data_IF_724645444272
#
_entry.id   IF_724645444272
#
_cell.length_a   1.000
_cell.length_b   1.000
_cell.length_c   1.000
_cell.angle_alpha   90.00
_cell.angle_beta   90.00
_cell.angle_gamma   90.00
#
_symmetry.space_group_name_H-M   'P 1'
#
loop_
_entity.id
_entity.type
_entity.pdbx_description
1 polymer ?
#
# COMPACT_ATOMS: atom_id res chain seq x y z
N UNK A 1 -15.17 -13.18 -14.24
CA UNK A 1 -14.37 -14.28 -13.27
C UNK A 1 -13.14 -14.11 -13.65
N UNK A 2 -11.98 -12.92 -12.67
CA UNK A 2 -10.65 -12.88 -12.82
C UNK A 2 -9.75 -13.83 -12.37
N UNK A 3 -8.96 -14.79 -13.44
CA UNK A 3 -8.23 -15.53 -13.76
C UNK A 3 -7.52 -16.43 -12.01
N UNK A 4 -7.45 -15.22 -11.35
CA UNK A 4 -6.53 -16.02 -10.35
C UNK A 4 -7.65 -16.34 -9.07
N UNK A 5 -8.81 -16.07 -9.43
CA UNK A 5 -10.51 -16.79 -8.41
C UNK A 5 -10.14 -18.67 -8.89
N UNK A 6 -10.18 -18.23 -10.08
CA UNK A 6 -10.62 -19.50 -10.45
C UNK A 6 -8.97 -20.77 -10.10
N UNK A 7 -7.92 -20.35 -10.27
CA UNK A 7 -6.81 -20.98 -9.91
C UNK A 7 -6.51 -21.48 -8.52
N UNK A 8 -7.04 -20.44 -7.24
CA UNK A 8 -7.60 -20.45 -6.09
C UNK A 8 -8.57 -21.33 -5.74
N UNK A 9 -9.47 -21.42 -6.12
CA UNK A 9 -10.76 -22.55 -6.10
C UNK A 9 -10.22 -23.76 -6.37
N UNK A 10 -9.48 -24.13 -7.40
CA UNK A 10 -9.42 -25.32 -8.13
C UNK A 10 -8.20 -26.10 -7.13
N UNK A 11 -7.26 -25.16 -6.93
CA UNK A 11 -6.26 -25.47 -6.12
C UNK A 11 -6.91 -25.96 -4.47
N UNK A 12 -7.36 -25.53 -3.62
CA UNK A 12 -8.10 -25.54 -2.47
C UNK A 12 -8.78 -26.71 -2.43
N UNK A 13 -10.00 -27.13 -3.25
CA UNK A 13 -10.59 -27.87 -3.75
C UNK A 13 -10.15 -29.16 -4.06
N UNK A 14 -8.99 -29.32 -4.84
CA UNK A 14 -8.25 -30.30 -5.10
C UNK A 14 -7.56 -31.13 -4.26
N UNK A 15 -6.63 -30.30 -2.93
CA UNK A 15 -6.17 -30.67 -2.06
C UNK A 15 -7.38 -31.20 -1.28
N UNK A 16 -8.49 -30.87 -0.41
CA UNK A 16 -9.53 -31.45 0.32
C UNK A 16 -9.84 -32.67 -0.37
N UNK A 17 -9.97 -33.13 -1.49
CA UNK A 17 -10.85 -34.01 -2.26
C UNK A 17 -9.28 -35.06 -2.09
N UNK A 18 -8.42 -34.72 -2.37
CA UNK A 18 -7.11 -35.88 -1.92
C UNK A 18 -6.95 -36.56 -1.00
N UNK A 19 -7.61 -35.45 -0.37
CA UNK A 19 -6.91 -35.99 1.21
C UNK A 19 -8.42 -36.60 2.07
N UNK A 20 -9.37 -37.32 1.42
CA UNK A 20 -10.13 -37.85 1.60
C UNK A 20 -11.25 -37.21 2.75
N UNK A 21 -11.14 -35.27 3.01
CA UNK A 21 -11.64 -34.66 4.23
C UNK A 21 -10.66 -34.53 5.67
N UNK A 22 -9.59 -35.47 5.64
CA UNK A 22 -8.75 -35.37 6.73
C UNK A 22 -8.11 -33.87 6.97
N UNK A 23 -7.85 -33.06 6.43
CA UNK A 23 -7.78 -31.36 6.24
C UNK A 23 -9.30 -30.48 6.41
N UNK A 24 -9.69 -29.88 7.75
CA UNK A 24 -10.48 -28.98 7.58
C UNK A 24 -10.65 -28.26 6.25
N UNK A 25 -11.59 -27.74 5.47
CA UNK A 25 -11.64 -26.79 3.85
C UNK A 25 -11.09 -26.04 5.08
N UNK A 26 -10.52 -25.04 5.74
CA UNK A 26 -9.86 -23.94 6.03
C UNK A 26 -8.27 -24.19 6.09
N UNK A 27 -7.97 -25.44 6.51
CA UNK A 27 -6.26 -25.91 6.29
C UNK A 27 -5.94 -26.09 5.05
N UNK A 28 -7.04 -26.41 3.89
CA UNK A 28 -6.76 -26.84 2.71
C UNK A 28 -6.61 -25.90 2.12
N UNK A 29 -6.92 -24.20 2.43
CA UNK A 29 -6.87 -23.18 1.72
C UNK A 29 -5.73 -22.40 2.68
N UNK A 30 -5.34 -22.98 3.75
CA UNK A 30 -3.97 -21.95 4.37
C UNK A 30 -4.49 -21.01 5.14
N UNK A 31 -5.62 -21.21 5.76
CA UNK A 31 -6.99 -20.28 6.73
C UNK A 31 -5.92 -20.76 8.34
N UNK A 32 -5.75 -22.19 8.59
CA UNK A 32 -5.15 -22.22 9.83
C UNK A 32 -3.88 -22.23 10.24
N UNK A 33 -3.25 -21.30 10.25
CA UNK A 33 -1.74 -21.53 10.84
C UNK A 33 -1.52 -21.21 12.38
N UNK A 34 -1.12 -21.70 13.62
CA UNK A 34 -1.10 -21.09 14.84
C UNK A 34 -0.31 -20.02 14.43
N UNK A 35 -0.32 -18.72 15.20
CA UNK A 35 0.23 -17.45 15.14
C UNK A 35 0.48 -16.78 14.08
N UNK A 36 -0.20 -17.15 12.74
CA UNK A 36 -0.11 -16.15 11.24
C UNK A 36 -0.45 -15.42 11.24
N UNK A 37 0.39 -14.12 10.85
CA UNK A 37 -0.94 -12.87 10.41
C UNK A 37 -1.45 -13.07 9.39
N UNK A 38 -2.72 -12.26 9.36
CA UNK A 38 -3.95 -12.95 8.62
C UNK A 38 -3.44 -12.63 7.20
N UNK A 39 -4.06 -13.49 5.90
CA UNK A 39 -3.44 -12.02 4.89
C UNK A 39 -3.90 -11.40 4.71
N UNK A 40 -5.02 -10.68 5.27
CA UNK A 40 -5.20 -9.09 4.74
C UNK A 40 -4.41 -8.31 5.86
N UNK A 41 -4.03 -8.79 6.82
CA UNK A 41 -2.75 -7.83 7.67
C UNK A 41 -1.25 -8.04 7.03
N UNK A 42 -0.74 -9.69 6.46
CA UNK A 42 0.14 -9.43 5.77
C UNK A 42 0.40 -8.34 4.21
N UNK A 43 -1.02 -8.45 3.79
CA UNK A 43 -0.99 -6.98 2.23
C UNK A 43 -1.18 -5.76 3.12
N UNK A 44 -1.85 -5.87 3.92
CA UNK A 44 -1.91 -4.19 4.58
C UNK A 44 -0.05 -3.78 4.82
N UNK A 45 0.18 -5.08 5.38
CA UNK A 45 2.05 -4.73 5.52
C UNK A 45 2.92 -4.65 4.82
N UNK A 46 2.61 -5.33 3.57
CA UNK A 46 3.13 -4.95 1.80
C UNK A 46 3.32 -3.45 1.89
N UNK A 47 1.80 -3.18 1.78
CA UNK A 47 1.31 -2.32 1.07
C UNK A 47 2.38 -0.71 1.82
N UNK A 48 2.21 -0.45 3.59
CA UNK A 48 2.78 -0.03 4.08
C UNK A 48 4.09 0.23 4.28
N UNK A 49 4.81 -1.05 3.97
CA UNK A 49 6.56 -1.11 3.43
C UNK A 49 6.99 -0.75 1.96
N UNK A 50 5.88 -0.59 1.24
CA UNK A 50 6.40 -0.14 0.02
C UNK A 50 6.18 1.46 -0.16
N UNK A 51 5.30 1.90 0.68
CA UNK A 51 4.65 3.42 0.98
C UNK A 51 6.21 4.21 1.33
N UNK A 52 6.98 3.29 2.30
CA UNK A 52 7.76 3.70 3.09
C UNK A 52 8.94 3.77 2.54
N UNK A 53 9.52 2.97 1.86
CA UNK A 53 10.79 2.41 0.79
C UNK A 53 10.44 3.38 -0.58
N UNK A 54 9.35 3.91 -1.10
CA UNK A 54 8.76 4.93 -2.08
C UNK A 54 9.16 6.32 -1.70
N UNK A 55 8.84 6.84 -0.22
CA UNK A 55 9.02 7.60 0.69
C UNK A 55 10.67 8.06 0.79
N UNK A 56 11.36 6.58 1.16
CA UNK A 56 12.93 7.33 1.29
C UNK A 56 13.25 7.55 0.31
N UNK A 57 13.01 6.91 -0.86
CA UNK A 57 13.56 6.96 -2.33
C UNK A 57 13.25 8.62 -3.39
N UNK A 58 11.80 8.35 -3.06
CA UNK A 58 11.43 10.03 -2.84
C UNK A 58 11.95 10.81 -3.24
N UNK A 59 12.04 11.02 -1.47
CA UNK A 59 12.36 12.37 -0.77
C UNK A 59 13.89 12.97 -0.62
N UNK A 60 14.15 13.59 -1.09
CA UNK A 60 15.74 14.26 -1.26
C UNK A 60 16.68 14.08 0.24
N UNK A 61 15.85 14.37 1.57
CA UNK A 61 16.33 14.65 2.57
C UNK A 61 16.74 13.43 3.01
N UNK A 62 16.02 11.74 2.21
CA UNK A 62 16.07 10.95 2.99
C UNK A 62 17.13 9.62 2.28
N UNK A 63 16.88 10.11 0.72
CA UNK A 63 17.34 9.33 -0.09
C UNK A 63 19.14 8.80 -0.34
N UNK A 64 19.61 9.78 -0.26
CA UNK A 64 21.07 9.64 0.11
C UNK A 64 21.42 9.49 1.94
N UNK A 65 20.35 8.89 2.48
CA UNK A 65 20.63 8.73 3.88
C UNK A 65 21.03 7.35 4.39
N UNK A 66 21.83 6.54 5.18
CA UNK A 66 21.72 5.63 5.59
C UNK A 66 20.67 4.87 6.37
N UNK A 67 20.00 3.52 6.33
CA UNK A 67 18.73 3.16 6.68
C UNK A 67 18.24 3.63 8.00
N UNK A 68 19.62 3.63 8.74
CA UNK A 68 19.46 4.10 10.40
C UNK A 68 19.50 4.98 10.73
N UNK A 69 19.83 6.59 9.60
CA UNK A 69 19.56 7.57 9.58
C UNK A 69 17.99 7.76 9.43
N UNK A 70 17.50 7.17 7.96
CA UNK A 70 16.30 8.12 7.45
C UNK A 70 15.17 7.52 8.53
N UNK A 71 15.49 6.10 9.09
CA UNK A 71 14.78 5.67 9.64
C UNK A 71 14.05 6.62 11.43
N UNK A 72 14.97 7.54 11.83
CA UNK A 72 14.83 8.22 12.75
C UNK A 72 14.36 9.56 12.69
N UNK A 73 14.34 9.98 11.29
CA UNK A 73 14.09 11.17 10.53
C UNK A 73 12.92 10.81 10.37
N UNK A 74 12.36 9.92 9.45
CA UNK A 74 11.14 9.15 9.16
C UNK A 74 10.00 9.42 10.10
N UNK A 75 10.18 8.60 11.34
CA UNK A 75 10.00 8.68 12.53
C UNK A 75 9.23 9.79 13.07
N UNK A 76 10.43 10.54 13.48
CA UNK A 76 10.25 11.97 13.92
C UNK A 76 9.22 12.54 13.30
N UNK A 77 9.40 13.10 12.03
CA UNK A 77 8.21 13.56 11.20
C UNK A 77 7.16 13.11 10.94
N UNK A 78 6.96 11.77 11.22
CA UNK A 78 5.39 10.81 11.28
C UNK A 78 5.14 11.52 12.59
N UNK A 79 5.52 11.05 13.95
CA UNK A 79 5.23 11.72 14.65
C UNK A 79 4.63 13.12 15.23
N UNK A 80 5.71 14.20 14.30
CA UNK A 80 4.94 15.53 14.68
C UNK A 80 3.89 16.18 13.73
N UNK A 81 3.60 15.09 12.53
CA UNK A 81 2.59 14.70 11.83
C UNK A 81 1.26 14.61 12.16
N UNK A 82 1.41 13.14 12.47
CA UNK A 82 0.47 12.72 13.46
C UNK A 82 0.21 13.65 14.94
N UNK A 83 0.76 14.40 15.65
CA UNK A 83 0.58 15.24 16.94
C UNK A 83 -0.54 16.28 16.01
N UNK A 84 0.14 16.75 15.16
CA UNK A 84 -0.16 18.16 14.56
C UNK A 84 -1.34 18.07 13.29
N UNK A 85 -0.90 18.19 12.55
CA UNK A 85 -1.24 18.14 11.15
C UNK A 85 -2.31 17.75 11.10
N UNK A 86 -1.99 16.20 11.00
CA UNK A 86 -3.25 14.81 10.64
C UNK A 86 -4.78 15.38 11.94
N UNK A 87 -4.76 16.07 12.86
CA UNK A 87 -6.33 16.54 13.60
C UNK A 87 -6.80 16.99 12.72
N UNK A 88 -6.59 17.94 11.87
CA UNK A 88 -7.15 18.97 10.66
C UNK A 88 -7.66 17.87 9.27
N UNK A 89 -6.21 17.31 8.97
CA UNK A 89 -6.52 16.56 7.67
C UNK A 89 -7.11 15.33 7.58
N UNK A 90 -7.51 14.71 9.04
CA UNK A 90 -8.11 13.42 8.92
C UNK A 90 -9.49 13.22 8.21
N UNK A 91 -10.41 14.66 8.14
CA UNK A 91 -11.39 14.70 7.35
C UNK A 91 -11.37 14.93 5.72
N UNK A 92 -9.99 15.19 5.66
CA UNK A 92 -9.73 15.51 4.06
C UNK A 92 -10.17 14.13 3.28
N UNK A 93 -10.87 14.69 1.94
CA UNK A 93 -10.85 14.04 0.88
C UNK A 93 -8.99 13.40 -0.03
N UNK A 94 -8.87 14.39 -0.42
CA UNK A 94 -7.42 14.80 -1.00
C UNK A 94 -5.99 14.60 0.37
N UNK A 95 -5.74 13.27 -0.11
CA UNK A 95 -3.69 13.77 0.50
C UNK A 95 -3.61 15.42 -0.07
N UNK A 96 -2.20 15.62 1.13
CA UNK A 96 -1.59 17.03 0.57
C UNK A 96 -0.57 16.06 -0.53
N UNK A 97 -0.30 17.52 -1.03
CA UNK A 97 0.55 17.31 -2.64
C UNK A 97 1.69 17.26 -2.34
N UNK A 98 2.54 17.42 -1.64
CA UNK A 98 3.87 17.77 -0.95
C UNK A 98 4.26 16.03 -0.49
N UNK A 99 5.36 15.60 -0.90
CA UNK A 99 6.19 14.69 0.68
C UNK A 99 6.41 15.24 1.64
N UNK A 100 6.82 14.66 2.76
CA UNK A 100 6.28 13.29 2.96
C UNK A 100 4.88 13.26 3.91
N UNK A 101 4.59 14.22 3.81
CA UNK A 101 2.69 14.13 4.44
C UNK A 101 1.48 13.59 3.48
N UNK A 102 1.72 13.64 1.85
CA UNK A 102 1.07 12.55 1.17
C UNK A 102 1.04 11.15 1.72
N UNK A 103 2.06 10.46 1.77
CA UNK A 103 2.60 9.39 2.71
C UNK A 103 2.22 9.06 4.01
N UNK A 104 2.57 10.41 4.71
CA UNK A 104 2.00 9.88 6.49
C UNK A 104 0.07 10.34 6.11
N UNK A 105 -0.53 10.72 5.70
CA UNK A 105 -1.66 10.67 5.21
C UNK A 105 -1.84 9.41 4.75
N UNK A 106 -1.66 9.28 3.97
CA UNK A 106 -2.26 7.43 3.70
C UNK A 106 -2.26 6.52 4.27
N UNK A 107 -0.53 6.66 5.13
CA UNK A 107 -0.37 5.45 6.12
C UNK A 107 -1.97 5.78 7.24
N UNK A 108 -2.13 6.88 7.62
CA UNK A 108 -3.05 7.12 8.78
C UNK A 108 -3.89 6.83 8.20
N UNK A 109 -5.15 7.01 6.69
CA UNK A 109 -6.00 7.27 6.47
C UNK A 109 -6.28 5.64 6.24
N UNK A 110 -5.52 5.20 5.69
CA UNK A 110 -5.67 3.23 5.75
C UNK A 110 -5.28 2.85 6.72
N UNK A 111 -6.09 3.59 8.41
CA UNK A 111 -5.37 2.74 9.53
C UNK A 111 -4.24 1.61 9.55
N UNK A 112 -3.36 2.04 8.69
CA UNK A 112 -1.70 1.49 8.76
C UNK A 112 -0.53 2.35 9.62
N UNK A 113 -0.51 1.72 10.62
CA UNK A 113 0.14 1.82 11.43
C UNK A 113 2.04 2.25 11.43
N UNK A 114 2.77 3.55 11.48
CA UNK A 114 4.10 3.51 11.43
C UNK A 114 4.83 2.19 12.15
N UNK A 115 5.68 1.84 11.97
CA UNK A 115 7.05 0.73 12.08
C UNK A 115 7.26 1.66 13.37
N UNK A 116 8.05 0.65 14.33
CA UNK A 116 8.68 1.47 15.19
C UNK A 116 10.42 1.67 14.59
N UNK A 117 11.09 2.32 15.35
CA UNK A 117 12.74 2.82 14.52
C UNK A 117 13.31 1.38 13.84
N UNK A 118 13.30 0.34 15.05
CA UNK A 118 13.93 -0.95 14.59
C UNK A 118 13.83 -1.70 13.40
N UNK A 119 12.22 -2.02 13.33
CA UNK A 119 11.82 -2.60 12.46
C UNK A 119 11.41 -1.56 10.73
N UNK A 120 11.24 -0.32 11.60
CA UNK A 120 11.80 0.93 10.02
C UNK A 120 12.98 0.69 9.31
N UNK A 121 13.49 0.44 10.33
CA UNK A 121 15.59 0.25 9.85
C UNK A 121 15.50 -0.93 8.59
N UNK A 122 14.76 -2.09 9.48
CA UNK A 122 14.91 -3.36 8.66
C UNK A 122 14.00 -3.40 7.25
N UNK A 123 12.78 -2.63 7.32
CA UNK A 123 12.53 -2.20 6.05
C UNK A 123 13.20 -1.67 5.17
N UNK A 124 13.45 -0.17 5.01
CA UNK A 124 14.40 0.39 4.58
C UNK A 124 15.84 -0.13 4.35
N UNK A 125 16.05 -0.98 4.80
CA UNK A 125 17.72 -2.07 4.98
C UNK A 125 17.58 -3.04 3.84
N UNK A 126 16.03 -3.49 3.83
CA UNK A 126 15.71 -4.20 2.48
C UNK A 126 15.18 -3.83 1.22
N UNK A 127 16.34 -3.37 0.48
CA UNK A 127 16.61 -2.84 -0.68
C UNK A 127 16.29 -4.15 -1.55
N UNK A 128 14.92 -3.83 -2.44
CA UNK A 128 14.45 -4.88 -2.97
C UNK A 128 14.02 -3.84 -4.41
N UNK A 129 14.58 -5.10 -5.63
CA UNK A 129 14.27 -4.67 -6.86
C UNK A 129 13.09 -4.96 -7.32
N UNK A 130 12.27 -4.45 -7.21
CA UNK A 130 10.71 -4.73 -7.91
C UNK A 130 10.22 -3.39 -8.57
N UNK A 131 10.33 -3.65 -9.83
CA UNK A 131 9.10 -2.25 -10.26
C UNK A 131 7.99 -1.76 -9.72
N UNK A 132 7.74 -1.02 -9.26
CA UNK A 132 6.71 0.25 -9.17
C UNK A 132 5.36 0.09 -10.02
N UNK A 133 4.57 -0.83 -9.68
CA UNK A 133 3.64 -0.70 -10.66
C UNK A 133 2.72 0.04 -10.07
N UNK A 134 2.43 1.14 -10.09
CA UNK A 134 1.68 2.05 -9.56
C UNK A 134 0.31 1.42 -10.45
N UNK A 135 -0.91 0.90 -9.74
CA UNK A 135 -2.20 0.47 -10.09
C UNK A 135 -2.76 2.19 -9.37
N UNK A 136 -2.55 3.21 -10.66
CA UNK A 136 -3.08 4.44 -10.56
C UNK A 136 -4.33 3.59 -10.85
N UNK A 137 -5.55 3.89 -9.95
CA UNK A 137 -6.76 3.68 -10.77
C UNK A 137 -7.19 4.75 -11.60
N UNK A 138 -7.86 4.06 -12.57
CA UNK A 138 -8.11 5.45 -13.39
C UNK A 138 -9.36 6.14 -13.59
N UNK A 139 -8.52 7.50 -13.04
CA UNK A 139 -9.13 8.39 -12.99
C UNK A 139 -9.87 8.56 -13.81
N UNK A 140 -11.33 8.36 -13.39
CA UNK A 140 -12.38 9.42 -14.48
C UNK A 140 -11.86 10.58 -14.72
N UNK A 141 -11.51 10.92 -16.04
CA UNK A 141 -11.78 12.32 -17.03
C UNK A 141 -12.89 12.30 -17.99
N UNK A 142 -13.52 12.92 -16.80
CA UNK A 142 -15.17 13.85 -17.58
C UNK A 142 -14.49 14.62 -18.60
N UNK A 143 -13.82 14.60 -19.46
CA UNK A 143 -13.97 16.06 -20.50
C UNK A 143 -15.24 16.39 -21.21
N UNK A 144 -16.63 16.90 -20.25
CA UNK A 144 -17.20 17.57 -21.06
C UNK A 144 -17.34 18.84 -21.17
N UNK A 145 -16.97 19.46 -22.26
CA UNK A 145 -17.10 20.39 -23.24
C UNK A 145 -15.95 21.24 -23.72
N UNK A 146 -16.43 21.29 -25.23
CA UNK A 146 -15.97 22.76 -25.97
C UNK A 146 -17.04 22.75 -27.20
N UNK A 147 -18.05 23.39 -27.39
CA UNK A 147 -18.56 23.56 -28.42
C UNK A 147 -17.88 24.79 -29.16
N UNK A 148 -18.12 25.16 -30.10
CA UNK A 148 -18.03 26.46 -31.28
C UNK A 148 -17.11 25.95 -32.35
N UNK A 149 -17.47 26.47 -33.70
CA UNK A 149 -18.36 27.27 -34.21
C UNK A 149 -18.31 26.82 -35.82
N UNK A 150 -19.03 27.18 -36.44
CA UNK A 150 -19.30 26.72 -37.96
C UNK A 150 -18.35 27.57 -38.72
N UNK A 151 -18.23 27.49 -40.14
CA UNK A 151 -18.03 27.85 -40.99
C UNK A 151 -17.90 26.99 -42.40
N UNK A 152 -18.77 27.71 -43.93
CA UNK A 152 -18.76 27.12 -44.61
C UNK A 152 -17.67 27.02 -45.88
N UNK A 153 -18.07 26.78 -47.36
CA UNK A 153 -17.02 26.45 -48.91
C UNK A 153 -16.18 25.34 -48.66
N UNK A 154 -16.57 24.63 -49.84
CA UNK A 154 -17.09 25.05 -51.10
C UNK A 154 -18.05 23.51 -51.66
#
# INVERSE_FOLDING_TARGET
MPYPVKLFLINGLSAFLVDGGEPSLDKAFGFRRQGGVSPRRAASNTRRNDILLHLKQSHPEWSALSPAVASRRMRKAFDQYEAGRWKRERHSLAAPSAEPYASFWRLLRDEMRMPQVDRLREILSTEFNAPFEFRASPSTMTESLRGDDASDDD
#
